data_IF_582264513971
#
_entry.id   IF_582264513971
#
_cell.length_a   1.000
_cell.length_b   1.000
_cell.length_c   1.000
_cell.angle_alpha   90.00
_cell.angle_beta   90.00
_cell.angle_gamma   90.00
#
_symmetry.space_group_name_H-M   'P 1'
#
loop_
_entity.id
_entity.type
_entity.pdbx_description
1 polymer ?
#
# COMPACT_ATOMS: atom_id res chain seq x y z
N UNK A 1 5.90 -2.98 10.35
CA UNK A 1 4.85 -3.41 9.36
C UNK A 1 3.78 -3.71 10.61
N UNK A 2 2.22 -3.38 10.26
CA UNK A 2 1.21 -3.61 10.99
C UNK A 2 0.37 -4.73 10.72
N UNK A 3 -0.05 -5.19 11.13
CA UNK A 3 -1.39 -6.24 10.59
C UNK A 3 -2.81 -6.17 11.17
N UNK A 4 -3.82 -5.87 10.58
CA UNK A 4 -5.31 -5.39 10.87
C UNK A 4 -6.24 -6.42 10.50
N UNK A 5 -7.21 -7.06 11.30
CA UNK A 5 -7.89 -7.56 10.91
C UNK A 5 -9.08 -7.34 10.94
N UNK A 6 -10.67 -7.52 10.05
CA UNK A 6 -11.81 -7.36 9.61
C UNK A 6 -12.53 -8.61 9.64
N UNK A 7 -13.88 -8.71 10.26
CA UNK A 7 -14.51 -10.17 9.50
C UNK A 7 -13.80 -10.47 8.14
N UNK A 8 -13.96 -9.93 7.39
CA UNK A 8 -14.20 -10.33 5.40
C UNK A 8 -12.50 -10.36 5.57
N UNK A 9 -11.61 -9.99 5.69
CA UNK A 9 -10.15 -9.09 5.08
C UNK A 9 -9.24 -9.09 6.22
N UNK A 10 -7.66 -9.37 6.00
CA UNK A 10 -6.32 -8.63 6.71
C UNK A 10 -6.09 -7.79 5.33
N UNK A 11 -5.15 -6.79 6.21
CA UNK A 11 -4.51 -5.61 5.97
C UNK A 11 -3.52 -6.10 6.40
N UNK A 12 -2.41 -5.08 5.39
CA UNK A 12 -0.94 -5.43 5.67
C UNK A 12 -0.34 -4.39 5.56
N UNK A 13 -0.42 -3.47 6.82
CA UNK A 13 0.28 -2.33 6.66
C UNK A 13 1.98 -1.84 6.56
N UNK A 14 2.51 -0.85 5.69
CA UNK A 14 3.98 -0.75 5.62
C UNK A 14 3.93 0.83 5.97
N UNK A 15 4.46 1.32 6.67
CA UNK A 15 4.88 2.82 7.00
C UNK A 15 5.95 2.79 7.33
N UNK A 16 6.62 3.75 6.70
CA UNK A 16 7.85 4.99 6.88
C UNK A 16 7.78 5.73 7.65
N UNK A 17 8.57 6.07 8.38
CA UNK A 17 8.74 7.03 9.35
C UNK A 17 9.26 8.94 8.54
N UNK A 18 9.26 8.64 7.40
CA UNK A 18 9.42 9.80 6.55
C UNK A 18 8.38 10.95 6.77
N UNK A 19 8.67 11.64 5.61
CA UNK A 19 7.38 13.16 6.00
C UNK A 19 6.00 12.66 5.29
N UNK A 20 5.99 11.35 4.60
CA UNK A 20 4.83 10.85 4.23
C UNK A 20 4.44 11.81 2.67
N UNK A 21 3.41 11.60 2.07
CA UNK A 21 3.16 12.06 0.46
C UNK A 21 2.17 13.12 0.25
N UNK A 22 2.57 14.57 0.28
CA UNK A 22 1.52 15.69 0.13
C UNK A 22 0.08 15.48 -0.54
N UNK A 23 -0.99 16.17 0.17
CA UNK A 23 -2.22 15.85 -0.34
C UNK A 23 -2.80 16.14 -2.20
N UNK A 24 -1.57 17.22 -2.02
CA UNK A 24 -1.90 17.53 -3.91
C UNK A 24 -1.04 16.52 -4.72
N UNK A 25 0.17 15.81 -4.33
CA UNK A 25 0.29 14.67 -4.98
C UNK A 25 -0.24 13.25 -4.62
N UNK A 26 -1.05 13.15 -3.55
CA UNK A 26 -1.98 11.82 -3.82
C UNK A 26 -2.96 11.79 -5.10
N UNK A 27 -3.03 10.42 -5.33
CA UNK A 27 -3.68 10.00 -6.15
C UNK A 27 -2.86 10.11 -7.80
N UNK A 28 -1.93 11.32 -8.16
CA UNK A 28 -0.55 11.37 -8.94
C UNK A 28 0.77 10.39 -8.99
N UNK A 29 0.24 9.82 -7.96
CA UNK A 29 0.99 8.60 -7.59
C UNK A 29 0.97 7.21 -8.69
N UNK A 30 0.18 7.25 -9.25
CA UNK A 30 0.00 6.60 -10.47
C UNK A 30 0.28 7.01 -11.79
N UNK A 31 1.49 7.32 -12.48
CA UNK A 31 1.94 6.50 -12.88
C UNK A 31 3.57 6.54 -12.52
N UNK A 32 4.23 7.51 -12.17
CA UNK A 32 5.44 7.90 -11.94
C UNK A 32 6.27 9.16 -10.87
N UNK A 33 6.30 8.73 -9.65
CA UNK A 33 6.73 10.04 -8.59
C UNK A 33 7.75 8.97 -8.20
N UNK A 34 8.79 9.96 -7.68
CA UNK A 34 9.79 9.16 -6.96
C UNK A 34 11.22 9.19 -7.67
N UNK A 35 12.03 10.25 -7.89
CA UNK A 35 13.48 10.41 -8.10
C UNK A 35 13.84 8.62 -7.76
N UNK A 36 14.18 7.86 -9.06
CA UNK A 36 14.35 6.69 -9.02
C UNK A 36 13.65 4.93 -8.57
N UNK A 37 12.26 5.76 -7.98
CA UNK A 37 11.51 4.67 -7.50
C UNK A 37 10.26 4.42 -8.64
N UNK A 38 9.62 5.05 -9.11
CA UNK A 38 8.22 4.95 -9.99
C UNK A 38 8.15 3.38 -10.32
N UNK A 39 8.64 2.76 -10.32
CA UNK A 39 8.31 1.48 -11.39
C UNK A 39 8.16 0.07 -10.36
N UNK A 40 8.89 0.17 -9.12
CA UNK A 40 8.33 -0.52 -7.70
C UNK A 40 7.34 -0.88 -7.33
N UNK A 41 6.67 0.62 -7.19
CA UNK A 41 5.17 0.58 -6.93
C UNK A 41 3.87 0.13 -7.83
N UNK A 42 4.30 0.35 -8.92
CA UNK A 42 3.52 -0.28 -10.13
C UNK A 42 3.76 -1.70 -10.70
N UNK A 43 4.82 -2.01 -10.24
CA UNK A 43 5.00 -3.29 -10.64
C UNK A 43 4.27 -3.94 -9.12
N UNK A 44 4.41 -3.81 -8.28
CA UNK A 44 3.76 -4.52 -6.93
C UNK A 44 2.23 -4.46 -7.03
N UNK A 45 1.50 -3.15 -7.63
CA UNK A 45 0.45 -3.16 -8.03
C UNK A 45 -0.03 -4.40 -8.92
N UNK A 46 0.64 -4.23 -9.71
CA UNK A 46 0.13 -5.41 -10.96
C UNK A 46 0.01 -7.08 -11.07
N UNK A 47 1.73 -7.39 -9.68
CA UNK A 47 1.72 -8.36 -8.92
C UNK A 47 0.53 -8.84 -7.98
N UNK A 48 -0.08 -8.02 -7.39
CA UNK A 48 -0.80 -8.22 -6.30
C UNK A 48 -2.54 -7.95 -6.44
N UNK A 49 -2.60 -7.34 -8.12
CA UNK A 49 -4.03 -7.88 -8.76
C UNK A 49 -3.82 -8.93 -9.42
N UNK A 50 -2.87 -9.66 -9.64
CA UNK A 50 -2.84 -10.61 -10.40
C UNK A 50 -3.30 -12.03 -9.47
N UNK A 51 -3.13 -11.77 -8.60
CA UNK A 51 -3.69 -13.10 -7.18
C UNK A 51 -4.79 -12.41 -6.73
N UNK A 52 -5.46 -11.13 -6.73
CA UNK A 52 -6.25 -10.88 -5.72
C UNK A 52 -6.68 -10.09 -4.95
N UNK A 53 -5.32 -9.06 -4.87
CA UNK A 53 -5.03 -8.52 -3.85
C UNK A 53 -4.99 -7.16 -4.36
N UNK A 54 -4.95 -6.05 -3.50
CA UNK A 54 -4.88 -4.48 -3.49
C UNK A 54 -3.65 -4.19 -2.54
N UNK A 55 -3.41 -2.83 -3.34
CA UNK A 55 -2.68 -1.83 -2.60
C UNK A 55 -3.32 -0.40 -2.86
N UNK A 56 -3.28 -0.07 -1.84
CA UNK A 56 -3.68 1.81 -1.32
C UNK A 56 -2.50 2.73 -0.64
N UNK A 57 -2.84 3.68 -1.34
CA UNK A 57 -1.86 4.87 0.45
C UNK A 57 -2.89 5.53 0.44
N UNK A 58 -2.63 5.33 2.10
CA UNK A 58 -3.14 6.04 3.42
C UNK A 58 -2.77 6.52 3.96
N UNK A 59 -1.28 7.20 4.02
CA UNK A 59 -0.65 8.13 5.16
C UNK A 59 -1.41 9.34 5.17
N UNK A 60 -0.49 10.05 6.01
CA UNK A 60 -0.78 11.97 5.79
C UNK A 60 0.43 12.35 6.02
N UNK A 61 0.28 13.60 5.36
CA UNK A 61 1.72 14.34 5.21
C UNK A 61 2.17 14.85 6.10
N UNK A 62 3.20 14.52 6.89
CA UNK A 62 4.36 14.44 8.05
C UNK A 62 4.38 12.92 8.70
N UNK A 63 3.38 11.78 8.44
CA UNK A 63 2.72 11.21 9.24
C UNK A 63 3.46 9.90 8.77
N UNK A 64 4.82 10.17 7.53
CA UNK A 64 4.90 8.92 6.94
C UNK A 64 4.20 8.35 6.13
N UNK A 65 4.26 7.85 4.69
CA UNK A 65 4.27 6.58 3.78
C UNK A 65 3.43 6.22 4.32
N UNK A 66 2.16 5.62 4.14
CA UNK A 66 1.49 4.12 4.64
C UNK A 66 0.85 3.90 3.34
N UNK A 67 1.30 2.16 3.17
CA UNK A 67 0.60 1.63 1.97
C UNK A 67 -0.11 0.58 2.97
N UNK A 68 -1.04 0.31 2.04
CA UNK A 68 -2.13 -0.78 2.91
C UNK A 68 -2.19 -2.16 2.13
N UNK A 69 -2.02 -3.35 1.72
CA UNK A 69 -2.27 -4.36 1.07
C UNK A 69 -3.14 -5.11 1.97
N UNK A 70 -4.63 -4.85 0.70
CA UNK A 70 -5.83 -5.74 1.35
C UNK A 70 -6.07 -6.87 1.05
N UNK A 71 -5.65 -8.13 1.60
CA UNK A 71 -6.28 -9.24 1.32
C UNK A 71 -7.34 -10.27 1.68
N UNK A 72 -8.11 -10.78 0.91
CA UNK A 72 -9.39 -10.92 1.00
C UNK A 72 -9.18 -12.24 1.75
N UNK A 73 -10.38 -12.51 2.84
CA UNK A 73 -10.85 -13.82 3.09
C UNK A 73 -10.58 -15.34 2.21
N UNK A 74 -9.95 -16.11 2.88
CA UNK A 74 -9.36 -17.26 2.36
C UNK A 74 -7.96 -17.02 1.12
N UNK A 75 -7.34 -15.70 1.21
CA UNK A 75 -6.12 -15.54 0.82
C UNK A 75 -4.89 -15.62 1.69
N UNK A 76 -5.18 -15.79 2.76
CA UNK A 76 -4.04 -16.07 3.91
C UNK A 76 -4.13 -16.74 4.49
N UNK A 77 -3.43 -17.92 5.56
CA UNK A 77 -3.22 -18.48 7.08
C UNK A 77 -2.55 -18.43 7.58
N UNK A 78 -2.65 -19.03 9.04
CA UNK A 78 -1.62 -18.59 9.78
C UNK A 78 -0.69 -19.71 9.67
N UNK A 79 0.18 -19.83 10.72
CA UNK A 79 0.96 -21.07 11.14
C UNK A 79 1.26 -21.00 12.10
#
# INVERSE_FOLDING_TARGET
MILVRTKTRLIISCIDDKVGIPPDEKGKFFPWYGKHTGVGLFLSRKILAITGLSIRETGKEREGARFEIVVPEGKYRYI
#
